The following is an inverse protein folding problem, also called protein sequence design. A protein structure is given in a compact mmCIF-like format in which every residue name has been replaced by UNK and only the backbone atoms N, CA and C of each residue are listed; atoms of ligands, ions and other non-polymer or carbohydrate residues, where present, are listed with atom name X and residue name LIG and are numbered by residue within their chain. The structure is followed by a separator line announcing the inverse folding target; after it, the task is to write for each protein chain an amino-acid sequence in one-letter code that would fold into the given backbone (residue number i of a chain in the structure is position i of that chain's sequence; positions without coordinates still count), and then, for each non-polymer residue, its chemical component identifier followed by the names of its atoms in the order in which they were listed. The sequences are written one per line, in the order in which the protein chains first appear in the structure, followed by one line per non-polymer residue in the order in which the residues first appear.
data_IF_496874794008
#
_entry.id   IF_496874794008
#
_cell.length_a   1.000
_cell.length_b   1.000
_cell.length_c   1.000
_cell.angle_alpha   90.00
_cell.angle_beta   90.00
_cell.angle_gamma   90.00
#
_symmetry.space_group_name_H-M   'P 1'
#
loop_
_entity.id
_entity.type
_entity.pdbx_description
1 polymer ?
#
# COMPACT_ATOMS: atom_id res chain seq x y z
N UNK A 1 -28.94 -1.91 1.49
CA UNK A 1 -28.42 -3.17 0.71
C UNK A 1 -26.75 -3.33 1.64
N UNK A 2 -26.85 -4.02 2.46
CA UNK A 2 -25.53 -5.45 3.16
C UNK A 2 -24.93 -5.52 1.78
N UNK A 3 -23.54 -5.09 1.36
CA UNK A 3 -23.57 -6.18 0.22
C UNK A 3 -23.20 -7.33 1.05
N UNK A 4 -23.62 -8.44 0.15
CA UNK A 4 -23.10 -10.01 0.42
C UNK A 4 -21.44 -10.28 0.37
N UNK A 5 -21.09 -10.73 1.44
CA UNK A 5 -20.08 -11.29 1.63
C UNK A 5 -19.39 -11.99 0.86
N UNK A 6 -19.78 -12.71 -0.53
CA UNK A 6 -19.78 -13.37 -1.20
C UNK A 6 -18.70 -12.76 -2.38
N UNK A 7 -18.65 -11.18 -2.63
CA UNK A 7 -18.35 -10.77 -3.65
C UNK A 7 -16.57 -9.87 -3.43
N UNK A 8 -16.04 -9.93 -2.15
CA UNK A 8 -15.02 -9.54 -1.69
C UNK A 8 -13.75 -10.69 -1.85
N UNK A 9 -12.44 -10.92 -2.40
CA UNK A 9 -11.32 -11.18 -1.96
C UNK A 9 -11.53 -11.12 -0.40
N UNK A 10 -11.04 -12.80 -0.21
CA UNK A 10 -10.86 -12.29 1.72
C UNK A 10 -9.37 -11.36 2.29
N UNK A 11 -9.75 -10.91 3.36
CA UNK A 11 -8.80 -9.91 3.65
C UNK A 11 -9.38 -8.39 3.00
N UNK A 12 -9.89 -8.23 2.20
CA UNK A 12 -10.97 -6.68 1.39
C UNK A 12 -11.59 -6.34 2.49
N UNK A 13 -12.30 -4.97 2.85
CA UNK A 13 -13.41 -4.56 3.24
C UNK A 13 -13.48 -3.51 2.42
N UNK A 14 -14.99 -3.30 2.43
CA UNK A 14 -15.98 -2.32 1.01
C UNK A 14 -15.94 -1.28 2.83
N UNK A 15 -15.75 0.30 2.77
CA UNK A 15 -16.12 1.00 3.70
C UNK A 15 -17.43 1.92 3.00
N UNK A 16 -18.95 1.50 3.59
CA UNK A 16 -20.28 2.42 2.99
C UNK A 16 -19.94 4.24 3.56
N UNK A 17 -20.33 4.66 2.80
CA UNK A 17 -20.35 6.49 3.22
C UNK A 17 -19.76 6.59 4.59
N UNK A 18 -20.59 6.65 5.52
CA UNK A 18 -20.14 7.19 6.81
C UNK A 18 -19.10 6.22 7.28
N UNK A 19 -19.17 5.23 7.56
CA UNK A 19 -17.45 4.23 7.78
C UNK A 19 -16.22 5.08 6.94
N UNK A 20 -16.33 5.09 5.52
CA UNK A 20 -15.55 6.39 4.76
C UNK A 20 -15.07 7.45 5.08
N UNK A 21 -16.44 8.18 5.29
CA UNK A 21 -15.89 9.64 5.87
C UNK A 21 -15.17 9.23 7.75
N UNK A 22 -15.49 8.81 8.31
CA UNK A 22 -14.80 8.67 8.94
C UNK A 22 -13.23 7.85 9.18
N UNK A 23 -13.47 7.05 8.44
CA UNK A 23 -12.25 6.94 7.91
C UNK A 23 -11.10 8.03 7.77
N UNK A 24 -11.33 8.92 6.50
CA UNK A 24 -11.15 10.10 6.09
C UNK A 24 -10.77 11.30 6.93
N UNK A 25 -11.42 11.63 7.64
CA UNK A 25 -11.43 12.28 9.25
C UNK A 25 -10.41 11.70 9.99
N UNK A 26 -9.94 10.80 10.77
CA UNK A 26 -8.72 10.31 11.22
C UNK A 26 -7.02 10.75 10.04
N UNK A 27 -7.33 9.94 9.13
CA UNK A 27 -6.57 10.00 8.06
C UNK A 27 -5.85 11.84 7.91
N UNK A 28 -6.86 12.54 7.80
CA UNK A 28 -6.76 14.11 7.99
C UNK A 28 -6.07 14.58 8.98
N UNK A 29 -6.48 14.01 10.37
CA UNK A 29 -6.14 14.45 11.59
C UNK A 29 -4.50 14.01 11.75
N UNK A 30 -4.46 13.01 11.50
CA UNK A 30 -3.01 12.18 11.26
C UNK A 30 -1.86 12.89 10.36
N UNK A 31 -2.90 13.00 9.37
CA UNK A 31 -1.41 13.63 8.26
C UNK A 31 -1.51 15.81 8.78
N UNK A 32 -2.10 16.05 9.16
CA UNK A 32 -2.19 17.22 10.37
C UNK A 32 -1.26 17.66 11.11
N UNK A 33 -0.85 16.29 12.08
CA UNK A 33 0.30 16.23 12.89
C UNK A 33 1.54 16.04 12.56
N UNK A 34 1.19 15.46 10.94
CA UNK A 34 3.35 14.93 10.50
C UNK A 34 3.45 16.50 9.88
N UNK A 35 2.28 16.98 9.08
CA UNK A 35 2.36 18.68 8.32
C UNK A 35 3.42 19.52 9.75
N UNK A 36 2.51 19.55 10.61
CA UNK A 36 2.59 20.60 12.10
C UNK A 36 4.46 20.24 12.26
N UNK A 37 4.74 19.10 11.99
CA UNK A 37 6.02 18.66 12.05
C UNK A 37 6.94 18.95 11.03
N UNK A 38 6.70 19.02 10.25
CA UNK A 38 7.62 20.13 8.45
C UNK A 38 7.92 18.66 7.52
N UNK A 39 6.76 17.48 8.01
CA UNK A 39 6.90 16.37 6.96
C UNK A 39 6.47 16.77 6.19
N UNK A 40 6.95 16.04 4.42
CA UNK A 40 5.80 16.34 3.17
C UNK A 40 5.45 14.92 2.85
N UNK A 41 4.04 15.06 2.59
CA UNK A 41 3.67 13.73 2.23
C UNK A 41 4.55 13.34 0.72
N UNK A 42 4.61 11.84 0.31
CA UNK A 42 4.92 11.16 -1.20
C UNK A 42 4.24 9.96 -1.10
N UNK A 43 3.47 9.90 -2.14
CA UNK A 43 2.25 8.76 -2.45
C UNK A 43 3.62 8.07 -3.46
N UNK A 44 3.60 6.69 -3.13
CA UNK A 44 4.71 5.73 -3.76
C UNK A 44 3.28 4.63 -4.37
N UNK A 45 3.94 4.24 -6.06
CA UNK A 45 3.56 3.10 -6.31
C UNK A 45 2.54 2.12 -5.49
N UNK A 46 0.92 1.84 -5.69
CA UNK A 46 0.56 0.11 -4.73
C UNK A 46 1.43 -0.89 -5.34
N UNK A 47 1.88 -1.19 -6.51
CA UNK A 47 1.98 -1.97 -6.84
C UNK A 47 3.80 -1.58 -7.51
N UNK A 48 5.13 -2.98 -7.49
CA UNK A 48 6.14 -2.68 -8.25
C UNK A 48 6.61 -4.25 -8.34
N UNK A 49 7.65 -4.69 -9.37
CA UNK A 49 8.05 -5.71 -9.67
C UNK A 49 8.41 -6.30 -7.79
N UNK A 50 8.61 -7.41 -7.93
CA UNK A 50 8.35 -7.95 -6.78
C UNK A 50 10.30 -8.43 -6.77
N UNK A 51 10.57 -8.76 -7.28
CA UNK A 51 12.33 -8.58 -7.61
C UNK A 51 12.83 -7.38 -6.71
N UNK A 52 12.06 -5.81 -6.82
CA UNK A 52 12.54 -4.61 -6.54
C UNK A 52 11.92 -4.32 -5.12
N UNK A 53 10.59 -4.69 -4.89
CA UNK A 53 10.08 -4.79 -3.43
C UNK A 53 11.11 -6.11 -2.17
N UNK A 54 11.28 -7.03 -2.97
CA UNK A 54 12.60 -7.84 -2.09
C UNK A 54 13.13 -7.50 -1.75
N UNK A 55 14.38 -6.67 -2.47
CA UNK A 55 15.22 -6.18 -2.21
C UNK A 55 15.43 -4.87 -0.77
N UNK A 56 14.57 -4.95 -0.10
CA UNK A 56 14.78 -4.04 1.01
C UNK A 56 13.43 -4.77 2.15
N UNK A 57 13.20 -6.04 1.90
CA UNK A 57 12.41 -6.78 2.60
C UNK A 57 12.91 -8.04 3.22
N UNK A 58 12.69 -7.94 4.50
CA UNK A 58 13.09 -9.61 5.08
C UNK A 58 12.04 -10.71 4.33
N UNK A 59 12.88 -12.27 4.49
CA UNK A 59 12.68 -12.87 3.72
C UNK A 59 11.32 -13.64 4.19
N UNK A 60 10.52 -13.34 5.65
CA UNK A 60 9.64 -13.48 5.84
C UNK A 60 8.34 -12.62 5.49
N UNK A 61 8.73 -11.44 5.08
CA UNK A 61 7.66 -10.47 4.40
C UNK A 61 7.62 -11.30 3.02
N UNK A 62 8.89 -11.50 2.34
CA UNK A 62 8.29 -11.84 0.88
C UNK A 62 8.21 -13.13 0.43
N UNK A 63 7.96 -13.78 1.46
CA UNK A 63 7.34 -15.06 1.23
C UNK A 63 6.07 -14.91 1.73
N UNK A 64 5.05 -14.08 1.84
CA UNK A 64 3.78 -13.53 2.13
C UNK A 64 3.23 -12.31 0.91
N UNK A 65 4.49 -12.00 -0.08
CA UNK A 65 3.59 -11.07 -0.64
C UNK A 65 2.74 -11.08 -1.11
N UNK A 66 1.49 -10.38 -1.64
CA UNK A 66 0.24 -10.56 -2.28
C UNK A 66 1.08 -10.30 -3.99
N UNK A 67 1.03 -11.44 -4.73
CA UNK A 67 1.78 -11.57 -6.31
C UNK A 67 0.96 -11.52 -7.23
N UNK A 68 1.14 -10.67 -8.51
CA UNK A 68 0.80 -11.02 -9.85
C UNK A 68 1.07 -10.98 -10.79
N UNK A 69 0.78 -11.46 -11.77
CA UNK A 69 1.59 -11.73 -13.18
C UNK A 69 1.07 -10.48 -14.09
N UNK A 70 2.06 -9.46 -14.46
CA UNK A 70 1.80 -8.37 -15.61
C UNK A 70 1.52 -9.10 -16.72
N UNK A 71 0.65 -9.05 -17.42
CA UNK A 71 0.19 -9.32 -18.65
C UNK A 71 1.03 -9.07 -20.00
N UNK A 72 1.15 -7.44 -19.87
CA UNK A 72 2.22 -7.32 -20.92
C UNK A 72 3.81 -7.24 -20.67
N UNK A 73 4.36 -7.46 -19.60
CA UNK A 73 5.94 -7.84 -19.79
C UNK A 73 6.02 -9.13 -19.24
N UNK A 74 4.96 -9.75 -18.45
CA UNK A 74 4.99 -11.54 -18.26
C UNK A 74 5.93 -11.08 -16.58
N UNK A 75 6.33 -10.34 -16.34
CA UNK A 75 7.14 -10.18 -14.84
C UNK A 75 6.43 -10.05 -13.84
N UNK A 76 6.78 -10.84 -12.88
CA UNK A 76 5.64 -10.62 -11.25
C UNK A 76 5.97 -9.43 -10.76
N UNK A 77 4.75 -8.37 -10.33
CA UNK A 77 4.64 -7.52 -9.62
C UNK A 77 3.97 -8.54 -8.23
N UNK A 78 4.12 -6.78 -7.47
CA UNK A 78 3.56 -7.99 -5.98
C UNK A 78 3.13 -5.95 -5.06
N UNK A 79 1.90 -6.40 -4.64
CA UNK A 79 1.07 -5.61 -4.12
C UNK A 79 2.27 -5.06 -2.44
N UNK A 80 2.64 -3.72 -2.60
CA UNK A 80 3.52 -3.07 -1.42
C UNK A 80 3.29 -3.54 -0.36
N UNK A 81 4.28 -4.61 0.57
CA UNK A 81 3.70 -4.89 2.04
C UNK A 81 4.32 -3.90 3.22
N UNK A 82 4.92 -3.02 2.50
CA UNK A 82 4.93 -1.59 3.67
C UNK A 82 5.54 -0.75 2.51
N UNK A 83 5.82 0.84 2.82
CA UNK A 83 6.25 1.92 2.31
C UNK A 83 7.39 2.03 1.99
N UNK A 84 7.82 1.71 3.63
CA UNK A 84 9.58 2.22 4.23
C UNK A 84 10.56 2.24 3.16
N UNK A 85 11.11 0.72 2.53
CA UNK A 85 11.27 0.64 0.82
C UNK A 85 11.61 1.34 0.12
N UNK A 86 10.33 1.64 -0.18
CA UNK A 86 10.26 2.15 -1.56
C UNK A 86 10.71 4.20 -1.22
N UNK A 87 10.43 4.17 0.34
CA UNK A 87 10.92 5.10 0.60
C UNK A 87 12.80 5.81 1.04
N UNK A 88 13.14 4.71 1.06
CA UNK A 88 14.39 4.06 1.39
C UNK A 88 15.31 4.48 -0.26
N UNK A 89 14.69 3.91 -0.96
CA UNK A 89 14.80 3.59 -2.31
C UNK A 89 14.98 5.01 -2.89
N UNK A 90 13.77 5.63 -2.75
CA UNK A 90 13.62 7.27 -3.52
C UNK A 90 14.52 8.36 -2.98
N UNK A 91 15.11 8.17 -1.39
CA UNK A 91 16.07 8.50 -1.18
C UNK A 91 17.59 8.48 -1.80
N UNK A 92 17.51 7.12 -1.56
CA UNK A 92 19.13 6.65 -2.11
C UNK A 92 19.34 6.78 -3.47
N UNK A 93 18.17 7.45 -4.53
CA UNK A 93 18.49 7.95 -5.42
C UNK A 93 18.49 8.82 -6.19
N UNK A 94 18.08 10.36 -4.74
CA UNK A 94 18.41 11.66 -5.04
C UNK A 94 19.00 11.89 -4.62
#
# INVERSE_FOLDING_TARGET
MRPRHQQLPKGARLYLPDEAERKRHVEAALLGVFRRWGYREIVTPTFEYADVLAAGTDVDVQGNMFTLVDRESGRMLALRPDITPQIARVVATR
#
